data_IF_066654871769
#
_entry.id   IF_066654871769
#
_cell.length_a   1.000
_cell.length_b   1.000
_cell.length_c   1.000
_cell.angle_alpha   90.00
_cell.angle_beta   90.00
_cell.angle_gamma   90.00
#
_symmetry.space_group_name_H-M   'P 1'
#
loop_
_entity.id
_entity.type
_entity.pdbx_description
1 polymer ?
#
# COMPACT_ATOMS: atom_id res chain seq x y z
N UNK A 1 -47.75 28.17 -8.87
CA UNK A 1 -46.07 28.91 -8.51
C UNK A 1 -45.46 27.64 -7.29
N UNK A 2 -44.63 27.03 -7.89
CA UNK A 2 -43.85 26.81 -8.72
C UNK A 2 -43.39 24.95 -8.66
N UNK A 3 -44.23 24.05 -9.40
CA UNK A 3 -43.82 22.65 -9.45
C UNK A 3 -42.42 22.57 -10.71
N UNK A 4 -41.09 22.50 -10.20
CA UNK A 4 -40.04 22.55 -10.68
C UNK A 4 -39.46 20.39 -11.11
N UNK A 5 -40.06 19.94 -12.33
CA UNK A 5 -39.83 18.90 -12.33
C UNK A 5 -37.96 18.93 -12.93
N UNK A 6 -37.61 18.08 -12.77
CA UNK A 6 -36.09 17.82 -13.42
C UNK A 6 -36.32 16.11 -13.91
N UNK A 7 -36.26 15.69 -15.01
CA UNK A 7 -35.66 14.74 -15.45
C UNK A 7 -34.75 14.76 -16.12
N UNK A 8 -33.19 14.62 -15.81
CA UNK A 8 -32.97 13.81 -16.87
C UNK A 8 -31.60 12.23 -16.50
N UNK A 9 -32.11 11.29 -17.19
CA UNK A 9 -31.43 9.94 -17.45
C UNK A 9 -30.07 9.95 -18.13
N UNK A 10 -29.55 8.93 -17.27
CA UNK A 10 -27.85 8.76 -17.40
C UNK A 10 -27.91 7.54 -17.27
N UNK A 11 -28.47 6.07 -17.48
CA UNK A 11 -28.10 5.16 -17.35
C UNK A 11 -27.04 4.66 -18.57
N UNK A 12 -25.93 4.46 -18.77
CA UNK A 12 -24.64 4.31 -20.26
C UNK A 12 -25.05 2.48 -19.62
N UNK A 13 -25.53 1.34 -20.49
CA UNK A 13 -25.25 0.27 -20.38
C UNK A 13 -24.49 -0.28 -21.35
N UNK A 14 -23.70 -0.56 -21.01
CA UNK A 14 -22.53 -1.90 -21.87
C UNK A 14 -22.31 -2.73 -21.30
N UNK A 15 -22.48 -3.80 -21.05
CA UNK A 15 -22.07 -5.27 -20.68
C UNK A 15 -21.14 -6.00 -21.67
N UNK A 16 -19.76 -5.54 -20.58
CA UNK A 16 -18.95 -6.54 -21.64
C UNK A 16 -18.59 -7.22 -20.46
N UNK A 17 -18.51 -8.48 -20.30
CA UNK A 17 -17.67 -9.35 -19.27
C UNK A 17 -16.08 -9.12 -19.95
N UNK A 18 -15.75 -8.30 -19.20
CA UNK A 18 -13.84 -8.60 -19.03
C UNK A 18 -13.67 -8.35 -17.64
N UNK A 19 -13.20 -9.92 -17.51
CA UNK A 19 -12.43 -9.95 -16.74
C UNK A 19 -11.09 -9.42 -16.44
N UNK A 20 -11.06 -8.57 -14.97
CA UNK A 20 -10.28 -7.63 -14.95
C UNK A 20 -9.57 -8.14 -13.89
N UNK A 21 -8.34 -9.05 -14.45
CA UNK A 21 -6.92 -9.38 -14.13
C UNK A 21 -6.75 -8.08 -13.67
N UNK A 22 -6.54 -8.03 -12.09
CA UNK A 22 -5.34 -7.16 -11.69
C UNK A 22 -4.08 -7.90 -12.03
N UNK A 23 -3.81 -7.19 -13.43
CA UNK A 23 -2.26 -7.32 -13.78
C UNK A 23 -1.73 -6.00 -13.23
N UNK A 24 -1.54 -6.43 -11.68
CA UNK A 24 -0.32 -5.60 -10.94
C UNK A 24 1.12 -5.42 -11.96
N UNK A 25 0.80 -4.17 -12.60
CA UNK A 25 1.77 -4.17 -13.42
C UNK A 25 2.79 -3.26 -12.26
N UNK A 26 3.49 -4.12 -11.69
CA UNK A 26 4.66 -3.40 -10.62
C UNK A 26 5.84 -3.16 -11.54
N UNK A 27 5.96 -3.24 -12.89
CA UNK A 27 7.64 -2.57 -13.04
C UNK A 27 7.70 -1.03 -12.57
N UNK A 28 7.77 -0.38 -11.34
CA UNK A 28 7.94 0.35 -11.60
C UNK A 28 9.65 0.84 -11.22
N UNK A 29 9.81 0.95 -12.52
CA UNK A 29 11.30 1.75 -13.37
C UNK A 29 12.39 2.01 -12.13
N UNK A 30 13.22 1.31 -11.90
CA UNK A 30 14.55 1.43 -11.09
C UNK A 30 15.06 2.67 -11.11
N UNK A 31 14.85 3.90 -10.12
CA UNK A 31 14.97 5.12 -10.39
C UNK A 31 16.68 4.93 -10.02
N UNK A 32 17.86 5.65 -10.31
CA UNK A 32 18.99 5.33 -9.85
C UNK A 32 19.48 5.58 -8.29
N UNK A 33 18.47 5.14 -7.61
CA UNK A 33 18.63 5.93 -6.03
C UNK A 33 18.43 4.61 -5.11
N UNK A 34 18.25 4.49 -3.89
CA UNK A 34 18.39 3.56 -2.91
C UNK A 34 16.98 3.07 -3.15
N UNK A 35 16.22 1.95 -3.03
CA UNK A 35 15.06 1.69 -2.98
C UNK A 35 14.86 1.28 -1.27
N UNK A 36 13.94 1.83 -0.78
CA UNK A 36 13.07 1.64 0.42
C UNK A 36 12.27 0.52 0.73
N UNK A 37 12.22 -0.21 1.32
CA UNK A 37 11.11 -1.12 1.73
C UNK A 37 10.64 -1.01 3.00
N UNK A 38 9.62 -0.37 2.92
CA UNK A 38 8.70 -0.57 4.29
C UNK A 38 8.12 -1.49 5.15
N UNK A 39 8.63 -1.55 6.41
CA UNK A 39 8.20 -3.26 6.73
C UNK A 39 6.83 -2.56 8.11
N UNK A 40 6.00 -2.78 7.92
CA UNK A 40 5.06 -2.07 8.93
C UNK A 40 4.85 -3.81 10.17
N UNK A 41 4.63 -3.47 11.36
CA UNK A 41 4.78 -4.65 12.23
C UNK A 41 4.10 -4.25 13.90
N UNK A 42 3.14 -5.23 14.10
CA UNK A 42 2.66 -5.42 15.65
C UNK A 42 3.32 -5.58 16.35
N UNK A 43 4.41 -6.14 15.94
CA UNK A 43 5.36 -6.57 17.19
C UNK A 43 6.23 -5.33 17.89
N UNK A 44 6.60 -5.99 19.30
CA UNK A 44 7.49 -5.47 20.45
C UNK A 44 8.58 -5.48 20.52
N UNK A 45 9.43 -5.47 21.60
CA UNK A 45 10.19 -6.38 22.35
C UNK A 45 10.91 -6.97 21.35
N UNK A 46 11.04 -8.39 21.73
CA UNK A 46 12.44 -9.38 21.11
C UNK A 46 11.44 -9.19 20.12
N UNK A 47 10.50 -9.49 19.51
CA UNK A 47 10.04 -9.95 18.06
C UNK A 47 10.65 -8.91 17.27
N UNK A 48 10.36 -7.30 17.26
CA UNK A 48 10.56 -6.32 16.59
C UNK A 48 12.20 -6.49 16.72
N UNK A 49 13.00 -6.63 17.64
CA UNK A 49 14.37 -6.86 17.60
C UNK A 49 14.92 -7.97 16.57
N UNK A 50 14.23 -8.95 16.54
CA UNK A 50 14.52 -10.32 15.93
C UNK A 50 14.17 -9.52 13.95
N UNK A 51 12.93 -8.99 14.23
CA UNK A 51 12.56 -8.18 13.15
C UNK A 51 13.50 -7.33 11.70
N UNK A 52 13.85 -6.52 13.21
CA UNK A 52 15.51 -5.35 13.13
C UNK A 52 16.75 -6.21 12.55
N UNK A 53 16.78 -7.19 13.07
CA UNK A 53 18.17 -7.84 12.72
C UNK A 53 17.54 -8.52 11.25
N UNK A 54 16.80 -9.42 10.86
CA UNK A 54 16.44 -9.96 9.45
C UNK A 54 16.32 -8.79 8.42
N UNK A 55 15.63 -7.61 8.82
CA UNK A 55 16.39 -6.67 7.89
C UNK A 55 17.13 -6.02 7.57
N UNK A 56 18.60 -5.91 8.43
CA UNK A 56 19.82 -5.81 8.37
C UNK A 56 20.18 -6.95 8.11
N UNK A 57 20.33 -8.54 7.63
CA UNK A 57 20.83 -8.82 7.23
C UNK A 57 20.48 -9.47 5.67
N UNK A 58 18.94 -8.89 5.30
CA UNK A 58 18.25 -8.57 3.86
C UNK A 58 19.15 -7.13 3.08
N UNK A 59 19.35 -6.85 3.88
CA UNK A 59 20.40 -5.57 3.45
C UNK A 59 21.46 -5.53 2.78
N UNK A 60 22.01 -6.51 3.60
CA UNK A 60 23.81 -7.00 3.80
C UNK A 60 23.60 -7.88 2.39
N UNK A 61 23.01 -8.71 2.05
CA UNK A 61 22.55 -9.38 0.60
C UNK A 61 22.03 -8.75 -0.29
N UNK A 62 21.22 -7.58 -0.67
CA UNK A 62 20.70 -6.57 -1.45
C UNK A 62 21.28 -4.94 -1.21
N UNK A 63 22.47 -4.96 -1.98
CA UNK A 63 22.79 -4.05 -2.23
C UNK A 63 22.04 -3.06 -2.68
N UNK A 64 21.60 -1.55 -2.57
CA UNK A 64 20.90 -0.70 -2.86
C UNK A 64 19.63 -0.75 -2.28
N UNK A 65 19.07 -2.01 -1.20
CA UNK A 65 18.06 -1.88 -0.72
C UNK A 65 18.18 -1.49 0.25
N UNK A 66 17.38 -0.61 1.37
CA UNK A 66 16.69 -0.21 2.83
C UNK A 66 15.83 -0.40 3.11
N UNK A 67 15.58 -1.53 4.76
CA UNK A 67 14.23 -1.97 4.89
C UNK A 67 14.01 -0.83 6.43
N UNK A 68 13.09 -0.17 6.12
CA UNK A 68 12.49 0.81 7.05
C UNK A 68 11.38 -0.10 7.97
N UNK A 69 12.00 -0.18 9.04
CA UNK A 69 11.05 -1.66 10.17
C UNK A 69 10.34 -0.22 11.07
N UNK A 70 8.61 -0.68 11.02
CA UNK A 70 8.14 0.63 11.76
C UNK A 70 7.09 -0.89 12.56
N UNK A 71 7.47 -0.43 13.94
CA UNK A 71 6.46 -0.90 14.84
C UNK A 71 5.09 0.00 15.15
N UNK A 72 3.78 -0.51 14.94
CA UNK A 72 2.65 0.06 15.09
C UNK A 72 1.79 0.02 16.06
N UNK A 73 2.62 -1.04 16.71
CA UNK A 73 1.61 -1.80 17.97
C UNK A 73 0.22 -2.05 17.65
N UNK A 74 -0.80 -1.34 19.05
CA UNK A 74 -1.79 -1.66 19.11
C UNK A 74 -2.33 -0.84 17.87
N UNK A 75 -2.00 0.01 17.25
CA UNK A 75 -2.35 1.31 16.33
C UNK A 75 -2.20 0.33 14.96
N UNK A 76 -2.09 -1.11 14.83
CA UNK A 76 -1.29 -1.83 12.99
C UNK A 76 -2.52 -1.17 12.23
N UNK A 77 -3.70 -1.65 12.25
CA UNK A 77 -4.66 -1.58 11.42
C UNK A 77 -5.39 -0.15 11.20
N UNK A 78 -5.40 0.56 12.05
CA UNK A 78 -5.47 2.33 11.55
C UNK A 78 -4.83 2.67 10.91
N UNK A 79 -3.26 2.33 11.70
CA UNK A 79 -2.38 3.55 11.02
C UNK A 79 -1.79 2.56 9.63
N UNK A 80 -1.70 0.97 8.85
CA UNK A 80 -1.79 0.60 7.93
C UNK A 80 -3.18 1.18 7.01
N UNK A 81 -4.67 0.90 7.14
CA UNK A 81 -5.89 1.75 6.68
C UNK A 81 -5.72 3.35 6.19
N UNK A 82 -5.17 3.96 6.94
CA UNK A 82 -4.92 5.28 7.27
C UNK A 82 -3.25 5.56 6.02
N UNK A 83 -2.51 4.80 5.51
CA UNK A 83 -1.11 5.06 5.03
C UNK A 83 -1.58 4.37 3.76
N UNK A 84 -2.43 3.40 3.37
CA UNK A 84 -3.19 3.18 1.98
C UNK A 84 -4.16 4.39 1.68
N UNK A 85 -4.98 4.82 2.90
CA UNK A 85 -6.09 5.85 2.21
C UNK A 85 -5.20 7.09 2.14
N UNK A 86 -3.94 7.53 2.41
CA UNK A 86 -3.33 8.57 1.79
C UNK A 86 -2.63 8.60 0.54
N UNK A 87 -2.76 7.03 -0.19
CA UNK A 87 -2.08 7.03 -1.00
C UNK A 87 -0.67 6.87 -0.57
N UNK A 88 -0.11 6.61 0.63
CA UNK A 88 0.87 6.65 0.92
C UNK A 88 1.28 5.44 1.94
N UNK A 89 1.41 3.93 1.03
CA UNK A 89 1.32 2.61 1.87
C UNK A 89 2.72 2.46 2.57
#
# INVERSE_FOLDING_TARGET
MLVLIVFLAGCSSNETTSKESSKGDEKKKASNGETVLRFATWDAGKNLKIQQQIAKKFEEKNPGVKVQVEAYGDGFDQKLAASFGAKNP
#
